data_IF_194670407509
#
_entry.id   IF_194670407509
#
_cell.length_a   1.000
_cell.length_b   1.000
_cell.length_c   1.000
_cell.angle_alpha   90.00
_cell.angle_beta   90.00
_cell.angle_gamma   90.00
#
_symmetry.space_group_name_H-M   'P 1'
#
loop_
_entity.id
_entity.type
_entity.pdbx_description
1 polymer ?
#
# COMPACT_ATOMS: atom_id res chain seq x y z
N UNK A 1 -8.31 10.80 47.79
CA UNK A 1 -7.63 9.23 47.27
C UNK A 1 -8.50 8.67 46.11
N UNK A 2 -8.05 9.44 45.23
CA UNK A 2 -8.62 9.36 43.82
C UNK A 2 -7.68 8.39 43.04
N UNK A 3 -6.69 7.51 42.89
CA UNK A 3 -5.78 7.18 42.53
C UNK A 3 -6.04 5.42 41.18
N UNK A 4 -6.39 6.40 39.88
CA UNK A 4 -6.01 5.49 38.79
C UNK A 4 -6.70 4.70 38.36
N UNK A 5 -7.66 4.90 37.70
CA UNK A 5 -8.72 4.77 36.82
C UNK A 5 -8.30 4.58 35.14
N UNK A 6 -6.53 4.77 34.99
CA UNK A 6 -6.16 5.01 33.85
C UNK A 6 -5.58 3.47 33.49
N UNK A 7 -5.45 2.53 33.97
CA UNK A 7 -5.51 1.02 33.63
C UNK A 7 -6.14 0.13 32.70
N UNK A 8 -7.15 0.76 32.20
CA UNK A 8 -8.18 0.56 31.06
C UNK A 8 -7.79 0.95 29.57
N UNK A 9 -6.70 1.58 29.68
CA UNK A 9 -6.12 2.26 28.29
C UNK A 9 -5.17 1.57 27.83
N UNK A 10 -5.81 0.36 27.41
CA UNK A 10 -5.00 -0.85 26.19
C UNK A 10 -5.72 0.27 24.87
N UNK A 11 -4.48 1.08 24.48
CA UNK A 11 -5.29 1.63 23.09
C UNK A 11 -6.00 0.35 22.28
N UNK A 12 -7.34 0.84 22.11
CA UNK A 12 -8.16 0.56 21.33
C UNK A 12 -7.44 0.24 19.96
N UNK A 13 -7.45 -0.46 19.41
CA UNK A 13 -6.01 -0.88 18.24
C UNK A 13 -6.97 0.46 17.30
N UNK A 14 -6.20 1.36 17.01
CA UNK A 14 -6.78 2.35 16.18
C UNK A 14 -7.35 1.86 14.89
N UNK A 15 -8.73 2.24 14.50
CA UNK A 15 -9.20 1.89 12.98
C UNK A 15 -7.81 2.06 11.97
N UNK A 16 -7.51 1.49 11.57
CA UNK A 16 -6.40 1.84 10.51
C UNK A 16 -4.91 1.58 10.32
N UNK A 17 -4.84 0.55 11.42
CA UNK A 17 -3.63 0.14 11.45
C UNK A 17 -3.09 -1.17 10.47
N UNK A 18 -2.09 -0.95 9.62
CA UNK A 18 -1.69 -1.58 8.40
C UNK A 18 -0.39 -2.21 8.95
N UNK A 19 -0.73 -3.78 9.39
CA UNK A 19 0.27 -4.51 9.34
C UNK A 19 1.27 -4.89 8.21
N UNK A 20 2.44 -4.65 8.64
CA UNK A 20 3.92 -5.01 7.20
C UNK A 20 4.32 -6.14 8.18
N UNK A 21 4.43 -7.06 7.53
CA UNK A 21 5.24 -8.42 7.58
C UNK A 21 6.66 -8.19 6.66
N UNK A 22 7.37 -8.35 7.49
CA UNK A 22 8.74 -8.33 6.55
C UNK A 22 8.92 -10.25 7.15
N UNK A 23 9.53 -10.63 6.34
CA UNK A 23 9.98 -12.22 6.42
C UNK A 23 11.38 -12.22 5.28
N UNK A 24 12.39 -12.76 6.24
CA UNK A 24 13.57 -13.26 5.98
C UNK A 24 13.71 -14.09 4.72
N UNK A 25 13.91 -14.15 3.53
CA UNK A 25 14.31 -15.22 2.71
C UNK A 25 15.25 -16.18 3.42
N UNK A 26 15.72 -16.23 4.09
CA UNK A 26 16.89 -17.37 4.26
C UNK A 26 16.51 -17.58 5.94
N UNK A 27 16.43 -17.45 7.20
CA UNK A 27 16.02 -17.79 8.23
C UNK A 27 14.21 -17.55 8.12
N UNK A 28 13.69 -17.44 7.15
CA UNK A 28 12.49 -17.07 7.96
C UNK A 28 11.73 -16.04 9.35
N UNK A 29 12.96 -15.24 9.57
CA UNK A 29 12.09 -14.77 11.08
C UNK A 29 11.08 -13.72 10.07
N UNK A 30 9.79 -13.54 11.13
CA UNK A 30 9.22 -12.26 10.33
C UNK A 30 9.42 -11.23 11.35
N UNK A 31 9.20 -10.07 11.14
CA UNK A 31 9.18 -9.03 11.93
C UNK A 31 7.92 -8.33 11.39
N UNK A 32 7.02 -7.91 12.13
CA UNK A 32 5.82 -7.09 12.03
C UNK A 32 6.07 -5.86 12.39
N UNK A 33 5.55 -4.98 11.68
CA UNK A 33 5.56 -3.11 11.90
C UNK A 33 4.02 -2.50 11.62
N UNK A 34 3.68 -2.27 12.56
CA UNK A 34 2.07 -1.44 12.26
C UNK A 34 2.89 -0.02 12.42
N UNK A 35 1.62 0.33 11.33
CA UNK A 35 1.95 1.63 10.33
C UNK A 35 0.43 2.57 10.61
N UNK A 36 -0.05 3.19 11.46
CA UNK A 36 -1.09 3.19 11.81
C UNK A 36 -1.23 4.85 10.79
N UNK A 37 -2.48 4.39 9.35
CA UNK A 37 -2.73 4.83 8.68
C UNK A 37 -4.58 5.23 8.96
N UNK A 38 -4.54 6.71 8.40
CA UNK A 38 -5.97 7.08 8.19
C UNK A 38 -6.56 6.80 6.24
N UNK A 39 -5.83 6.86 5.86
CA UNK A 39 -5.85 6.91 4.44
C UNK A 39 -4.86 5.65 3.61
N UNK A 40 -5.63 4.84 3.12
CA UNK A 40 -5.08 3.83 2.22
C UNK A 40 -4.61 4.50 0.80
N UNK A 41 -3.42 4.93 0.74
CA UNK A 41 -2.82 5.43 -0.64
C UNK A 41 -2.91 3.71 -1.70
N UNK A 42 -3.10 4.08 -2.66
CA UNK A 42 -3.66 2.65 -3.65
C UNK A 42 -2.46 2.86 -5.16
N UNK A 43 -2.06 2.10 -5.19
CA UNK A 43 -1.30 2.52 -6.99
C UNK A 43 -2.19 2.10 -7.82
N UNK A 44 -2.42 3.32 -9.01
CA UNK A 44 -3.10 2.78 -9.89
C UNK A 44 -2.14 2.43 -11.13
N UNK A 45 -2.67 1.33 -11.80
CA UNK A 45 -1.51 0.58 -12.96
C UNK A 45 -1.86 1.58 -14.17
N UNK A 46 -0.79 2.09 -14.39
CA UNK A 46 -0.94 2.81 -15.67
C UNK A 46 -0.83 1.96 -16.61
N UNK A 47 -2.12 1.15 -17.37
CA UNK A 47 -2.19 0.54 -18.15
C UNK A 47 -2.12 1.35 -19.74
N UNK A 48 -1.36 1.36 -21.05
CA UNK A 48 -2.13 1.90 -21.85
C UNK A 48 -2.33 1.07 -23.10
N UNK A 49 -3.60 1.12 -23.31
CA UNK A 49 -4.19 0.74 -24.03
C UNK A 49 -4.18 0.93 -26.02
N UNK A 50 -3.57 2.15 -26.13
CA UNK A 50 -2.89 3.25 -27.68
C UNK A 50 -2.75 3.93 -27.37
N UNK A 51 -2.36 4.66 -28.38
CA UNK A 51 -2.34 6.24 -28.78
C UNK A 51 -3.38 6.53 -29.60
N UNK A 52 -4.13 7.62 -29.32
CA UNK A 52 -5.59 8.36 -30.37
C UNK A 52 -4.43 8.48 -31.11
N UNK A 53 -5.21 9.42 -32.68
CA UNK A 53 -4.82 9.46 -33.30
C UNK A 53 -4.13 11.01 -33.62
N UNK A 54 -4.01 11.28 -32.36
CA UNK A 54 -3.99 12.86 -32.01
C UNK A 54 -2.82 12.66 -30.76
N UNK A 55 -1.62 11.64 -30.89
CA UNK A 55 -0.64 11.10 -30.00
C UNK A 55 -1.01 11.53 -28.33
N UNK A 56 -2.23 11.63 -27.86
CA UNK A 56 -2.47 11.22 -26.29
C UNK A 56 -2.85 9.27 -26.36
N UNK A 57 -2.21 9.32 -25.55
CA UNK A 57 -1.85 8.12 -24.84
C UNK A 57 -3.46 7.55 -24.07
N UNK A 58 -4.08 6.39 -24.16
CA UNK A 58 -5.18 6.26 -24.15
C UNK A 58 -5.11 5.25 -22.97
N UNK A 59 -5.56 5.00 -21.85
CA UNK A 59 -5.52 4.75 -20.73
C UNK A 59 -6.15 3.28 -20.37
N UNK A 60 -6.18 1.94 -20.17
CA UNK A 60 -7.50 1.03 -19.41
C UNK A 60 -8.07 1.83 -18.04
N UNK A 61 -9.18 1.15 -18.27
CA UNK A 61 -9.62 1.45 -16.77
C UNK A 61 -9.44 0.02 -15.68
N UNK A 62 -9.31 0.73 -14.49
CA UNK A 62 -8.82 -0.30 -13.57
C UNK A 62 -9.77 -0.20 -12.22
N UNK A 63 -10.05 -1.43 -11.70
CA UNK A 63 -11.09 -1.36 -11.18
C UNK A 63 -10.20 -1.48 -9.62
N UNK A 64 -11.06 -1.01 -8.54
CA UNK A 64 -11.08 -1.03 -7.23
C UNK A 64 -10.06 -2.08 -6.39
N UNK A 65 -10.53 -2.97 -6.83
CA UNK A 65 -9.94 -4.19 -6.34
C UNK A 65 -8.81 -4.88 -6.60
N UNK A 66 -8.23 -4.32 -8.39
CA UNK A 66 -6.91 -4.21 -8.91
C UNK A 66 -5.68 -3.63 -7.86
N UNK A 67 -6.40 -2.36 -7.74
CA UNK A 67 -5.71 -1.32 -6.96
C UNK A 67 -5.26 -1.61 -5.13
N UNK A 68 -5.67 -2.42 -4.47
CA UNK A 68 -6.22 -3.21 -3.45
C UNK A 68 -5.42 -4.59 -3.43
N UNK A 69 -5.25 -5.40 -4.34
CA UNK A 69 -4.54 -6.48 -4.76
C UNK A 69 -3.19 -5.87 -4.41
N UNK A 70 -2.58 -4.92 -5.28
CA UNK A 70 -1.51 -4.26 -5.34
C UNK A 70 -0.91 -3.71 -4.33
N UNK A 71 -1.18 -2.86 -3.51
CA UNK A 71 -1.20 -2.79 -2.33
C UNK A 71 -1.22 -4.02 -1.47
N UNK A 72 -1.42 -4.90 -1.25
CA UNK A 72 -1.39 -5.80 -0.85
C UNK A 72 -0.92 -7.06 -1.27
N UNK A 73 -0.14 -6.82 -2.61
CA UNK A 73 0.99 -7.72 -2.60
C UNK A 73 1.91 -8.02 -2.19
N UNK A 74 2.90 -9.31 -2.16
CA UNK A 74 4.32 -9.82 -1.74
C UNK A 74 5.11 -8.60 -2.60
N UNK A 75 5.92 -7.90 -1.79
CA UNK A 75 6.94 -7.03 -2.89
C UNK A 75 8.59 -7.82 -2.18
N UNK A 76 9.21 -7.86 -2.80
CA UNK A 76 11.07 -8.43 -2.84
C UNK A 76 11.85 -7.36 -2.82
N UNK A 77 12.80 -7.04 -1.38
CA UNK A 77 13.71 -6.36 -1.33
C UNK A 77 15.02 -6.57 -0.48
N UNK A 78 15.49 -5.72 -0.97
CA UNK A 78 16.93 -6.03 -0.14
C UNK A 78 17.26 -5.45 1.17
N UNK A 79 17.69 -6.16 2.15
CA UNK A 79 17.51 -6.11 3.43
C UNK A 79 18.47 -6.75 4.22
N UNK A 80 18.81 -6.60 5.58
CA UNK A 80 20.22 -6.27 6.06
C UNK A 80 19.62 -7.41 7.47
N UNK A 81 19.57 -8.30 7.22
CA UNK A 81 19.40 -8.97 8.22
C UNK A 81 19.73 -9.12 9.93
N UNK A 82 19.59 -9.06 10.99
CA UNK A 82 20.13 -9.19 11.96
C UNK A 82 20.63 -10.04 12.81
N UNK A 83 19.31 -11.27 12.30
CA UNK A 83 19.57 -12.19 12.52
C UNK A 83 20.96 -13.07 11.76
N UNK A 84 20.76 -12.89 10.44
CA UNK A 84 21.89 -13.96 9.75
C UNK A 84 23.06 -12.55 9.60
N UNK A 85 22.85 -11.63 9.83
CA UNK A 85 24.37 -10.43 9.89
C UNK A 85 25.11 -10.31 8.19
N UNK A 86 24.30 -10.56 7.41
CA UNK A 86 24.19 -10.42 6.15
C UNK A 86 23.09 -9.65 5.05
N UNK A 87 23.20 -9.12 3.79
CA UNK A 87 22.25 -9.10 2.78
C UNK A 87 21.62 -10.05 2.27
N UNK A 88 19.96 -10.26 2.50
CA UNK A 88 19.14 -11.10 2.02
C UNK A 88 18.34 -10.32 1.20
N UNK A 89 17.82 -11.34 0.52
CA UNK A 89 16.20 -11.18 -0.39
C UNK A 89 15.43 -11.63 1.08
N UNK A 90 14.36 -10.00 1.02
CA UNK A 90 13.16 -10.50 2.20
C UNK A 90 12.27 -10.09 1.72
N UNK A 91 10.92 -10.72 1.78
CA UNK A 91 9.34 -10.58 1.31
C UNK A 91 9.11 -9.58 2.39
N UNK A 92 7.99 -8.24 1.70
CA UNK A 92 7.33 -7.54 2.59
C UNK A 92 5.66 -7.61 2.25
N UNK A 93 5.04 -7.67 2.95
CA UNK A 93 3.27 -7.26 2.34
C UNK A 93 2.76 -6.77 3.75
N UNK A 94 1.78 -5.66 3.09
CA UNK A 94 1.44 -5.03 3.61
C UNK A 94 0.05 -5.60 3.80
N UNK A 95 -1.12 -5.70 5.45
CA UNK A 95 -1.94 -5.89 4.92
C UNK A 95 -3.00 -5.18 5.64
N UNK A 96 -4.61 -5.59 6.12
CA UNK A 96 -5.35 -5.11 7.02
C UNK A 96 -5.48 -5.85 8.21
N UNK A 97 -5.12 -5.12 9.31
CA UNK A 97 -4.87 -5.63 10.24
C UNK A 97 -6.69 -5.87 11.33
N UNK A 98 -7.36 -5.00 10.86
CA UNK A 98 -8.89 -4.74 10.97
C UNK A 98 -9.32 -3.98 9.98
N UNK A 99 -10.88 -4.29 9.58
CA UNK A 99 -11.26 -3.25 8.35
C UNK A 99 -11.90 -2.17 9.25
N UNK A 100 -11.46 -0.74 8.97
CA UNK A 100 -12.29 0.16 9.32
C UNK A 100 -13.92 0.72 9.28
N UNK A 101 -14.48 1.56 9.96
CA UNK A 101 -15.65 1.55 9.67
C UNK A 101 -16.38 2.45 8.76
N UNK A 102 -14.95 3.36 7.95
CA UNK A 102 -14.68 4.13 7.15
C UNK A 102 -13.09 4.33 6.52
N UNK A 103 -13.21 3.49 5.21
CA UNK A 103 -12.02 3.82 4.45
C UNK A 103 -12.07 4.94 3.58
N UNK A 104 -10.95 5.07 3.91
CA UNK A 104 -10.34 6.85 2.64
C UNK A 104 -9.74 6.01 1.83
N UNK A 105 -9.65 5.62 0.10
CA UNK A 105 -8.79 5.13 -0.16
C UNK A 105 -8.61 6.73 -1.08
N UNK A 106 -6.84 6.65 -1.58
CA UNK A 106 -6.27 7.80 -2.31
C UNK A 106 -5.58 6.93 -3.28
N UNK A 107 -6.43 7.36 -4.68
CA UNK A 107 -5.82 7.11 -5.78
C UNK A 107 -4.59 7.52 -5.98
N UNK A 108 -3.77 6.85 -6.58
CA UNK A 108 -2.33 7.43 -7.11
C UNK A 108 -2.32 7.54 -8.75
N UNK A 109 -2.74 8.48 -8.98
CA UNK A 109 -3.03 8.60 -10.52
C UNK A 109 -2.22 9.42 -11.29
N UNK A 110 -0.78 9.86 -10.64
CA UNK A 110 0.36 10.14 -11.52
C UNK A 110 1.59 9.33 -11.82
N UNK A 111 1.80 9.50 -12.95
CA UNK A 111 2.91 9.01 -14.05
C UNK A 111 4.12 9.62 -13.54
N UNK A 112 5.54 9.79 -13.52
CA UNK A 112 6.31 10.45 -14.44
C UNK A 112 6.48 10.12 -15.71
N UNK A 113 6.47 11.45 -16.58
CA UNK A 113 6.84 10.60 -18.19
C UNK A 113 7.80 11.77 -18.23
N UNK A 114 9.04 11.30 -18.55
CA UNK A 114 10.28 12.39 -18.85
C UNK A 114 10.59 13.31 -18.14
N UNK A 115 10.30 12.66 -16.75
CA UNK A 115 10.60 13.31 -14.95
C UNK A 115 9.99 14.66 -15.06
N UNK A 116 8.32 14.91 -15.60
CA UNK A 116 7.66 15.95 -15.25
C UNK A 116 6.34 14.95 -14.93
N UNK A 117 5.61 14.96 -14.17
CA UNK A 117 4.58 14.58 -13.62
C UNK A 117 3.35 14.72 -14.57
N UNK A 118 3.37 13.67 -14.94
CA UNK A 118 1.81 13.76 -15.76
C UNK A 118 0.74 13.16 -15.17
N UNK A 119 -0.13 13.60 -15.54
CA UNK A 119 -1.47 12.67 -14.89
C UNK A 119 -2.33 12.09 -15.62
N UNK A 120 -2.52 11.16 -15.55
CA UNK A 120 -3.68 9.99 -16.16
C UNK A 120 -4.59 10.62 -17.02
N UNK A 121 -4.85 10.94 -17.84
CA UNK A 121 -5.81 11.61 -18.21
C UNK A 121 -7.31 11.01 -18.37
N UNK A 122 -6.95 9.64 -18.38
CA UNK A 122 -8.02 8.72 -19.05
C UNK A 122 -8.94 8.10 -17.67
N UNK A 123 -8.31 7.72 -16.81
CA UNK A 123 -8.83 7.19 -15.44
C UNK A 123 -9.94 8.40 -14.86
N UNK A 124 -10.52 9.25 -15.31
CA UNK A 124 -11.54 10.24 -14.33
C UNK A 124 -12.62 9.88 -14.23
N UNK A 125 -12.75 9.16 -15.35
CA UNK A 125 -14.70 8.41 -14.73
C UNK A 125 -14.78 7.46 -13.86
N UNK A 126 -14.26 6.25 -13.98
CA UNK A 126 -14.41 4.72 -13.97
C UNK A 126 -12.84 4.38 -13.00
N UNK A 127 -13.02 4.80 -11.65
CA UNK A 127 -13.02 3.90 -10.38
C UNK A 127 -14.46 2.51 -10.11
N UNK A 128 -14.25 1.53 -11.18
CA UNK A 128 -15.56 0.62 -10.41
C UNK A 128 -15.04 0.25 -9.30
N UNK A 129 -16.07 0.38 -8.65
CA UNK A 129 -16.12 -0.37 -7.33
C UNK A 129 -17.17 -0.91 -7.76
#
# INVERSE_FOLDING_TARGET
MYHSLESIWTPIPAVGDFPDALECGECRRVRYRIDAADVASVPVPARETGKDVEGRTTYEEVALEQCLEILTALEVLAYSCPACRKNVIATQRARFAMFPQLLVVHAEKFQLVNWVPAKLGGLSRTLVL
#
